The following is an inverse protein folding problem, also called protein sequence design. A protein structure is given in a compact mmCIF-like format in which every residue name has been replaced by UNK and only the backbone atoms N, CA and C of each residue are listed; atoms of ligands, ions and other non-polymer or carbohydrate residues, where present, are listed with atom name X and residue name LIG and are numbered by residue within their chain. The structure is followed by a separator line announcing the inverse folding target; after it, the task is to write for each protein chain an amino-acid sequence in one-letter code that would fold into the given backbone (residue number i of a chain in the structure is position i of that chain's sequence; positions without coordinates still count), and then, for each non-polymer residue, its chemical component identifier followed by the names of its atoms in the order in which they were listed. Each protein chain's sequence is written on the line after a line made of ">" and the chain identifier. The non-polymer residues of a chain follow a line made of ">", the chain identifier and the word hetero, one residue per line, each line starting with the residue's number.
data_IF_245468794082
#
_entry.id   IF_245468794082
#
_cell.length_a   1.000
_cell.length_b   1.000
_cell.length_c   1.000
_cell.angle_alpha   90.00
_cell.angle_beta   90.00
_cell.angle_gamma   90.00
#
_symmetry.space_group_name_H-M   'P 1'
#
loop_
_entity.id
_entity.type
_entity.pdbx_description
1 polymer ?
#
# COMPACT_ATOMS: atom_id res chain seq x y z
N UNK A 1 -45.05 35.10 12.76
CA UNK A 1 -45.44 33.89 12.53
C UNK A 1 -45.29 33.29 10.94
N UNK A 2 -45.03 31.94 11.08
CA UNK A 2 -43.82 31.73 10.87
C UNK A 2 -44.03 31.06 9.01
N UNK A 3 -42.45 30.36 8.33
CA UNK A 3 -42.66 28.58 8.57
C UNK A 3 -41.57 28.38 8.96
N UNK A 4 -41.97 27.61 10.50
CA UNK A 4 -42.25 26.38 10.62
C UNK A 4 -42.04 25.23 9.46
N UNK A 5 -40.49 24.57 9.26
CA UNK A 5 -40.34 23.16 9.01
C UNK A 5 -38.88 23.23 8.74
N UNK A 6 -37.58 23.47 9.18
CA UNK A 6 -36.63 23.60 8.67
C UNK A 6 -36.05 22.80 9.52
N UNK A 7 -36.50 22.15 11.09
CA UNK A 7 -35.80 22.34 12.54
C UNK A 7 -35.58 20.37 11.66
N UNK A 8 -34.13 20.05 11.18
CA UNK A 8 -33.43 19.19 11.56
C UNK A 8 -31.86 19.63 11.40
N UNK A 9 -31.44 19.62 12.68
CA UNK A 9 -31.29 18.20 13.42
C UNK A 9 -31.10 17.01 12.56
N UNK A 10 -29.54 17.52 11.70
CA UNK A 10 -29.02 15.80 11.28
C UNK A 10 -27.51 15.89 13.07
N UNK A 11 -28.23 15.35 13.57
CA UNK A 11 -27.30 15.17 15.05
C UNK A 11 -26.30 13.73 14.37
N UNK A 12 -25.82 13.81 13.22
CA UNK A 12 -24.70 12.83 13.27
C UNK A 12 -23.52 13.92 13.79
N UNK A 13 -23.51 12.99 15.25
CA UNK A 13 -22.38 13.22 16.06
C UNK A 13 -21.59 12.48 15.68
N UNK A 14 -20.69 12.22 14.47
CA UNK A 14 -19.09 11.83 14.28
C UNK A 14 -18.50 12.99 15.44
N UNK A 15 -17.97 12.25 15.94
CA UNK A 15 -16.79 12.84 16.68
C UNK A 15 -15.81 13.60 15.77
N UNK A 16 -15.78 14.47 15.28
CA UNK A 16 -14.44 15.05 14.66
C UNK A 16 -13.72 15.73 15.44
N UNK A 17 -12.31 14.93 15.37
CA UNK A 17 -11.73 15.10 16.29
C UNK A 17 -11.11 16.56 15.46
N UNK A 18 -10.82 18.04 16.24
CA UNK A 18 -10.53 19.29 15.26
C UNK A 18 -8.95 18.80 15.23
N UNK A 19 -8.89 18.79 14.43
CA UNK A 19 -7.47 18.97 13.67
C UNK A 19 -6.95 19.92 14.13
N UNK A 20 -5.79 20.13 14.96
CA UNK A 20 -5.05 21.00 14.67
C UNK A 20 -4.40 21.56 14.26
N UNK A 21 -4.48 22.81 13.29
CA UNK A 21 -3.82 23.12 12.33
C UNK A 21 -2.25 23.84 12.58
N UNK A 22 -1.20 23.09 13.30
CA UNK A 22 0.35 22.91 13.50
C UNK A 22 1.18 24.31 12.39
N UNK A 23 0.58 24.43 11.08
CA UNK A 23 1.11 25.48 10.50
C UNK A 23 0.79 27.25 10.37
N UNK A 24 -0.45 27.09 11.10
CA UNK A 24 -1.29 28.49 11.27
C UNK A 24 -1.01 28.70 12.67
N UNK A 25 -0.50 27.82 14.06
CA UNK A 25 -0.32 28.44 15.03
C UNK A 25 1.51 28.96 15.10
N UNK A 26 1.01 30.36 16.13
CA UNK A 26 2.42 31.14 16.64
C UNK A 26 3.47 29.79 17.12
N UNK A 27 4.80 30.47 17.13
CA UNK A 27 5.92 29.79 17.54
C UNK A 27 5.73 29.42 19.26
N UNK A 28 4.89 30.39 19.97
CA UNK A 28 4.70 30.43 21.56
C UNK A 28 3.58 29.58 21.47
N UNK A 29 2.59 29.33 20.62
CA UNK A 29 1.66 28.55 20.65
C UNK A 29 1.72 27.23 20.83
N UNK A 30 2.47 27.01 19.80
CA UNK A 30 2.96 25.89 19.37
C UNK A 30 4.00 25.08 20.39
N UNK A 31 4.33 25.71 21.25
CA UNK A 31 5.55 25.42 22.42
C UNK A 31 4.24 25.10 23.44
N UNK A 32 3.19 25.53 23.90
CA UNK A 32 2.56 25.51 24.94
C UNK A 32 1.64 24.26 24.16
N UNK A 33 1.05 23.89 23.41
CA UNK A 33 0.11 22.88 23.08
C UNK A 33 1.27 21.94 23.49
N UNK A 34 2.51 21.86 22.75
CA UNK A 34 3.30 20.45 23.02
C UNK A 34 3.83 20.63 24.46
N UNK A 35 3.28 21.28 25.28
CA UNK A 35 3.82 21.09 26.82
C UNK A 35 5.26 21.88 27.01
N UNK A 36 5.94 22.35 26.07
CA UNK A 36 7.15 22.76 25.97
C UNK A 36 7.62 24.05 27.01
N UNK A 37 8.25 24.33 27.85
CA UNK A 37 8.62 25.52 28.13
C UNK A 37 8.71 26.56 27.34
N UNK A 38 8.58 28.19 28.13
CA UNK A 38 8.93 29.03 27.22
C UNK A 38 10.82 29.07 26.78
N UNK A 39 11.60 28.75 27.96
CA UNK A 39 12.86 28.89 27.80
C UNK A 39 13.79 27.22 26.64
N UNK A 40 12.00 26.32 26.28
CA UNK A 40 13.09 24.88 26.04
C UNK A 40 13.16 26.03 23.97
N UNK A 41 12.91 27.21 23.66
CA UNK A 41 13.09 28.29 22.29
C UNK A 41 14.33 27.88 22.25
N UNK A 42 15.34 28.58 23.30
CA UNK A 42 16.91 28.52 23.19
C UNK A 42 17.59 27.76 23.84
N UNK A 43 16.68 26.91 24.15
CA UNK A 43 18.04 25.82 25.79
C UNK A 43 17.43 24.34 24.95
N UNK A 44 16.54 23.73 24.18
CA UNK A 44 16.25 22.82 23.59
C UNK A 44 15.41 21.96 24.87
N UNK A 45 15.37 20.89 24.64
CA UNK A 45 14.88 20.22 25.27
C UNK A 45 15.83 19.19 26.50
N UNK A 46 15.58 18.82 27.17
CA UNK A 46 16.45 18.32 28.60
C UNK A 46 16.30 17.03 28.20
N UNK A 47 17.12 15.88 28.60
CA UNK A 47 17.36 14.84 28.38
C UNK A 47 16.48 13.58 28.66
N UNK A 48 15.83 14.45 29.87
CA UNK A 48 14.73 13.15 30.76
C UNK A 48 13.31 13.62 30.11
N UNK A 49 12.80 14.77 29.19
CA UNK A 49 12.22 15.75 28.28
C UNK A 49 11.79 14.64 27.26
N UNK A 50 12.95 14.37 26.70
CA UNK A 50 13.49 13.37 25.31
C UNK A 50 13.32 12.41 25.35
N UNK A 51 13.75 11.50 26.45
CA UNK A 51 13.52 10.22 26.66
C UNK A 51 11.97 9.71 27.11
N UNK A 52 11.00 10.66 28.02
CA UNK A 52 10.05 10.77 28.23
C UNK A 52 8.93 10.08 26.92
N UNK A 53 9.46 11.98 26.16
CA UNK A 53 8.89 11.59 24.53
C UNK A 53 9.06 10.64 23.49
N UNK A 54 10.20 9.86 23.63
CA UNK A 54 10.58 8.70 23.05
C UNK A 54 9.99 7.62 23.31
N UNK A 55 9.45 7.44 24.71
CA UNK A 55 9.04 6.53 25.26
C UNK A 55 7.32 6.65 24.63
N UNK A 56 7.03 7.80 24.78
CA UNK A 56 5.94 8.36 24.01
C UNK A 56 5.05 7.90 23.03
N UNK A 57 5.37 8.83 21.89
CA UNK A 57 5.68 8.41 20.71
C UNK A 57 6.65 7.71 20.00
N UNK A 58 7.19 6.88 20.35
CA UNK A 58 8.46 6.08 19.40
C UNK A 58 9.38 6.39 18.50
N UNK A 59 10.38 6.45 18.39
CA UNK A 59 11.23 6.53 17.14
C UNK A 59 10.22 7.10 16.09
N UNK A 60 11.06 8.26 15.85
CA UNK A 60 10.62 8.94 14.69
C UNK A 60 11.10 8.19 13.33
N UNK A 61 10.82 7.17 12.96
CA UNK A 61 10.90 6.09 11.92
C UNK A 61 9.75 5.57 11.45
N UNK A 62 10.07 5.72 9.95
CA UNK A 62 8.82 4.91 9.65
C UNK A 62 8.86 3.57 9.40
N UNK A 63 8.01 2.77 9.38
CA UNK A 63 7.90 1.09 9.61
C UNK A 63 8.79 0.69 8.08
N UNK A 64 9.23 -0.10 7.99
CA UNK A 64 10.10 -0.12 7.05
C UNK A 64 9.04 -1.74 6.33
N UNK A 65 8.52 -1.38 4.85
CA UNK A 65 7.45 -2.49 4.75
C UNK A 65 8.73 -3.73 4.67
N UNK A 66 7.87 -5.07 4.37
CA UNK A 66 8.57 -6.14 4.50
C UNK A 66 9.09 -6.43 3.68
N UNK A 67 10.83 -6.77 3.39
CA UNK A 67 11.05 -6.96 2.59
C UNK A 67 10.85 -8.31 1.65
N UNK A 68 10.02 -8.25 0.59
CA UNK A 68 9.85 -8.87 -0.03
C UNK A 68 10.96 -10.14 -0.68
N UNK A 69 11.25 -11.51 0.06
CA UNK A 69 11.78 -12.30 -0.48
C UNK A 69 11.66 -12.73 -1.88
N UNK A 70 13.11 -12.93 -2.47
CA UNK A 70 13.19 -13.25 -4.01
C UNK A 70 12.04 -14.22 -4.41
N UNK A 71 11.65 -15.53 -3.17
CA UNK A 71 11.01 -16.57 -4.00
C UNK A 71 9.25 -16.08 -4.03
N UNK A 72 9.08 -15.23 -2.96
CA UNK A 72 7.56 -14.67 -2.81
C UNK A 72 7.66 -13.76 -4.15
N UNK A 73 8.31 -13.18 -4.68
CA UNK A 73 8.19 -12.38 -6.35
C UNK A 73 8.34 -13.48 -7.11
N UNK A 74 8.71 -14.59 -7.29
CA UNK A 74 8.69 -15.15 -8.26
C UNK A 74 7.19 -16.78 -8.16
N UNK A 75 6.74 -16.98 -6.89
CA UNK A 75 5.47 -16.71 -6.69
C UNK A 75 4.44 -16.15 -7.29
N UNK A 76 4.49 -15.14 -7.17
CA UNK A 76 3.87 -13.87 -7.59
C UNK A 76 3.51 -13.76 -8.90
N UNK A 77 4.42 -13.77 -9.62
CA UNK A 77 4.96 -13.77 -10.90
C UNK A 77 4.28 -15.21 -11.76
N UNK A 78 4.40 -15.93 -10.95
CA UNK A 78 3.87 -17.54 -11.33
C UNK A 78 1.78 -17.38 -11.30
N UNK A 79 1.56 -16.62 -10.17
CA UNK A 79 0.57 -16.73 -9.97
C UNK A 79 -0.64 -15.75 -11.08
N UNK A 80 0.17 -14.98 -11.89
CA UNK A 80 -0.17 -13.81 -12.84
C UNK A 80 -1.21 -15.50 -14.03
N UNK A 81 -2.64 -14.69 -14.26
CA UNK A 81 -3.56 -15.03 -15.11
C UNK A 81 -2.81 -15.67 -16.20
N UNK A 82 -1.96 -14.89 -16.69
CA UNK A 82 -1.16 -14.60 -18.35
C UNK A 82 -0.27 -15.73 -18.51
N UNK A 83 0.18 -15.97 -17.60
CA UNK A 83 2.02 -17.01 -17.02
C UNK A 83 0.76 -18.38 -16.98
N UNK A 84 -0.32 -19.23 -15.70
CA UNK A 84 -1.16 -19.56 -16.22
C UNK A 84 -1.70 -20.01 -17.93
N UNK A 85 -2.02 -18.94 -18.51
CA UNK A 85 -2.17 -19.80 -20.17
C UNK A 85 -1.20 -19.86 -20.20
N UNK A 86 0.10 -19.56 -20.47
CA UNK A 86 1.17 -20.18 -21.29
C UNK A 86 1.23 -21.50 -20.70
N UNK A 87 1.36 -21.63 -19.61
CA UNK A 87 1.89 -23.15 -18.57
C UNK A 87 0.99 -23.88 -19.57
N UNK A 88 -0.74 -23.48 -19.35
CA UNK A 88 -1.71 -24.40 -20.12
C UNK A 88 -1.00 -24.54 -21.42
N UNK A 89 -1.01 -23.79 -22.55
CA UNK A 89 -0.11 -23.95 -23.38
C UNK A 89 0.88 -24.94 -23.81
N UNK A 90 2.05 -24.72 -23.17
CA UNK A 90 3.07 -25.32 -22.86
C UNK A 90 2.77 -26.79 -22.20
N UNK A 91 1.69 -27.71 -21.54
CA UNK A 91 0.92 -28.58 -21.01
C UNK A 91 0.41 -29.43 -22.18
N UNK A 92 -0.21 -28.69 -22.88
CA UNK A 92 -0.77 -29.03 -24.13
C UNK A 92 0.06 -29.35 -25.12
N UNK A 93 0.96 -28.85 -25.74
CA UNK A 93 2.03 -29.00 -26.38
C UNK A 93 2.81 -29.74 -26.50
N UNK A 94 3.11 -30.27 -24.74
CA UNK A 94 4.17 -31.39 -24.43
C UNK A 94 2.88 -32.81 -24.54
N UNK A 95 1.93 -32.80 -24.20
CA UNK A 95 1.09 -34.12 -24.25
C UNK A 95 0.64 -34.69 -25.30
N UNK A 96 0.53 -33.42 -26.15
CA UNK A 96 0.05 -33.96 -27.36
C UNK A 96 1.92 -34.61 -28.22
N UNK A 97 3.48 -33.77 -28.56
CA UNK A 97 4.06 -34.43 -28.86
C UNK A 97 4.89 -35.81 -28.04
N UNK A 98 4.01 -36.10 -27.10
CA UNK A 98 4.41 -37.44 -26.27
C UNK A 98 3.58 -38.35 -27.33
N UNK A 99 2.51 -38.08 -27.32
CA UNK A 99 0.99 -38.87 -27.59
C UNK A 99 0.69 -39.19 -29.44
N UNK A 100 1.32 -38.33 -29.96
CA UNK A 100 1.41 -38.41 -31.69
C UNK A 100 2.53 -39.17 -32.40
N UNK A 101 2.71 -40.05 -32.82
CA UNK A 101 3.77 -40.47 -33.08
C UNK A 101 3.45 -40.04 -35.32
N UNK A 102 2.74 -38.76 -35.24
CA UNK A 102 2.52 -38.83 -37.08
C UNK A 102 1.78 -38.00 -37.29
N UNK A 103 1.35 -36.39 -37.20
CA UNK A 103 0.69 -35.57 -37.35
C UNK A 103 0.38 -34.35 -36.24
N UNK A 104 0.61 -33.08 -37.03
CA UNK A 104 0.28 -32.47 -38.67
C UNK A 104 1.32 -31.25 -38.43
N UNK A 105 1.65 -30.63 -39.55
CA UNK A 105 2.72 -29.70 -39.48
C UNK A 105 2.15 -28.20 -39.04
N UNK A 106 0.95 -28.27 -39.66
CA UNK A 106 -0.27 -27.22 -39.30
C UNK A 106 -0.32 -26.98 -37.90
N UNK A 107 -0.78 -27.89 -36.61
CA UNK A 107 -0.98 -27.60 -35.51
C UNK A 107 -0.08 -26.98 -34.96
N UNK A 108 1.59 -27.72 -35.00
CA UNK A 108 2.88 -27.06 -34.47
C UNK A 108 3.13 -25.76 -34.84
N UNK A 109 2.98 -25.67 -36.17
CA UNK A 109 2.73 -24.21 -36.53
C UNK A 109 2.06 -22.61 -36.08
N UNK A 110 0.76 -23.37 -35.44
CA UNK A 110 -0.04 -22.53 -35.14
C UNK A 110 -0.18 -22.30 -33.20
N UNK A 111 0.38 -23.20 -32.71
CA UNK A 111 1.10 -23.51 -31.09
C UNK A 111 2.50 -22.61 -30.93
N UNK A 112 3.40 -22.89 -32.04
CA UNK A 112 4.27 -22.02 -32.04
C UNK A 112 4.06 -20.58 -32.16
N UNK A 113 3.01 -20.58 -33.48
CA UNK A 113 2.50 -19.07 -33.52
C UNK A 113 1.81 -18.34 -32.26
N UNK A 114 0.93 -19.12 -31.67
CA UNK A 114 0.18 -18.39 -30.44
C UNK A 114 1.63 -18.24 -29.54
N UNK A 115 2.27 -18.74 -29.09
CA UNK A 115 3.87 -18.74 -28.37
C UNK A 115 4.15 -17.03 -28.50
N UNK A 116 4.78 -17.24 -29.81
CA UNK A 116 5.22 -16.41 -30.55
C UNK A 116 4.31 -14.60 -30.23
N UNK A 117 3.56 -14.81 -30.30
CA UNK A 117 2.55 -13.84 -30.41
C UNK A 117 2.26 -13.23 -29.02
N UNK A 118 2.11 -14.13 -28.05
CA UNK A 118 2.06 -13.89 -26.46
C UNK A 118 3.52 -13.21 -26.40
N UNK A 119 4.20 -13.46 -26.40
CA UNK A 119 6.14 -13.08 -25.81
C UNK A 119 6.08 -11.85 -26.83
N UNK A 120 5.60 -11.34 -28.09
CA UNK A 120 6.46 -10.09 -28.70
C UNK A 120 5.13 -9.17 -28.16
#
# INVERSE_FOLDING_TARGET
>A
MPPKAAEAMDDSKGNVQKETNWHALTKEEALAHLGCSPNSRREGLTSQEAKARLERYGPNQLTEKEKVTLLQRIWKQVNNVLVGILVFVAVVSLAKGISTSGEDRVTNFIEVGLITFVIT
#
